data_IF_674695176354
#
_entry.id   IF_674695176354
#
_cell.length_a   1.000
_cell.length_b   1.000
_cell.length_c   1.000
_cell.angle_alpha   90.00
_cell.angle_beta   90.00
_cell.angle_gamma   90.00
#
_symmetry.space_group_name_H-M   'P 1'
#
loop_
_entity.id
_entity.type
_entity.pdbx_description
1 polymer ?
#
# COMPACT_ATOMS: atom_id res chain seq x y z
N UNK A 1 -21.26 20.32 -1.84
CA UNK A 1 -20.65 18.61 -1.34
C UNK A 1 -22.21 18.19 -0.34
N UNK A 2 -22.61 16.93 -0.04
CA UNK A 2 -23.07 16.46 0.68
C UNK A 2 -21.92 15.84 1.60
N UNK A 3 -21.57 16.22 2.83
CA UNK A 3 -20.91 15.34 3.66
C UNK A 3 -21.00 14.44 4.03
N UNK A 4 -22.08 13.97 5.21
CA UNK A 4 -22.07 13.04 5.57
C UNK A 4 -22.45 11.63 4.02
N UNK A 5 -22.96 11.94 3.25
CA UNK A 5 -22.53 10.83 2.02
C UNK A 5 -21.01 10.89 1.50
N UNK A 6 -20.34 11.49 1.31
CA UNK A 6 -19.31 11.76 1.09
C UNK A 6 -18.55 10.72 2.28
N UNK A 7 -18.49 11.19 3.17
CA UNK A 7 -18.29 10.44 4.77
C UNK A 7 -18.07 8.75 4.31
N UNK A 8 -19.86 8.39 4.03
CA UNK A 8 -19.94 7.15 3.85
C UNK A 8 -19.43 6.25 2.68
N UNK A 9 -19.83 7.30 1.75
CA UNK A 9 -18.49 6.22 0.57
C UNK A 9 -17.06 6.31 0.72
N UNK A 10 -16.87 7.04 1.41
CA UNK A 10 -14.93 6.49 1.74
C UNK A 10 -15.13 5.56 3.17
N UNK A 11 -15.71 5.70 3.85
CA UNK A 11 -15.64 4.77 4.84
C UNK A 11 -16.07 2.76 4.55
N UNK A 12 -17.18 3.10 3.50
CA UNK A 12 -17.17 1.71 3.21
C UNK A 12 -17.02 1.12 1.81
N UNK A 13 -15.84 2.09 0.82
CA UNK A 13 -15.05 2.10 -0.30
C UNK A 13 -13.61 1.82 0.60
N UNK A 14 -13.56 2.04 1.49
CA UNK A 14 -11.98 1.54 2.17
C UNK A 14 -12.55 0.63 3.19
N UNK A 15 -13.51 0.47 3.90
CA UNK A 15 -13.44 -0.75 4.77
C UNK A 15 -13.61 -2.26 3.60
N UNK A 16 -14.32 -1.83 2.38
CA UNK A 16 -14.96 -3.31 1.96
C UNK A 16 -13.27 -3.52 0.95
N UNK A 17 -12.38 -2.18 0.65
CA UNK A 17 -10.89 -2.94 -0.16
C UNK A 17 -9.94 -3.19 0.66
N UNK A 18 -10.32 -2.48 2.05
CA UNK A 18 -9.32 -3.48 2.47
C UNK A 18 -9.84 -4.59 3.41
N UNK A 19 -11.04 -5.23 3.81
CA UNK A 19 -11.05 -6.22 3.67
C UNK A 19 -10.60 -7.28 2.65
N UNK A 20 -11.18 -7.20 1.33
CA UNK A 20 -10.68 -7.78 -0.06
C UNK A 20 -8.97 -8.06 0.34
N UNK A 21 -8.18 -6.64 0.67
CA UNK A 21 -6.75 -6.50 0.79
C UNK A 21 -6.19 -7.78 2.16
N UNK A 22 -7.16 -7.69 3.01
CA UNK A 22 -7.06 -8.38 4.29
C UNK A 22 -6.71 -10.25 3.40
N UNK A 23 -7.75 -10.10 2.71
CA UNK A 23 -8.18 -11.47 2.51
C UNK A 23 -7.17 -11.94 1.49
N UNK A 24 -6.72 -11.34 0.41
CA UNK A 24 -5.73 -11.31 -1.07
C UNK A 24 -4.50 -11.45 0.23
N UNK A 25 -3.98 -10.90 1.13
CA UNK A 25 -2.86 -11.12 1.94
C UNK A 25 -2.88 -12.85 2.90
N UNK A 26 -3.95 -13.05 3.24
CA UNK A 26 -4.06 -14.30 3.86
C UNK A 26 -3.76 -15.55 2.53
N UNK A 27 -4.45 -15.29 1.46
CA UNK A 27 -4.34 -16.53 0.40
C UNK A 27 -2.49 -16.11 -0.27
N UNK A 28 -2.02 -14.86 -0.14
CA UNK A 28 -1.48 -14.80 -1.42
C UNK A 28 0.46 -14.70 -0.38
N UNK A 29 0.18 -14.09 0.21
CA UNK A 29 1.16 -13.37 0.97
C UNK A 29 1.36 -14.34 2.48
N UNK A 30 0.36 -14.68 3.09
CA UNK A 30 1.00 -15.99 4.28
C UNK A 30 1.74 -17.04 4.25
N UNK A 31 1.29 -17.84 2.88
CA UNK A 31 2.24 -19.16 3.11
C UNK A 31 3.71 -18.79 2.85
N UNK A 32 4.22 -17.72 2.21
CA UNK A 32 5.61 -17.23 2.51
C UNK A 32 5.78 -16.46 3.72
N UNK A 33 5.23 -16.15 4.57
CA UNK A 33 4.97 -15.67 5.85
C UNK A 33 5.03 -16.97 6.76
N UNK A 34 4.33 -17.87 6.76
CA UNK A 34 4.31 -19.55 7.43
C UNK A 34 6.21 -19.82 7.12
N UNK A 35 6.04 -19.97 5.88
CA UNK A 35 7.67 -20.66 5.68
C UNK A 35 8.77 -19.79 6.19
N UNK A 36 8.88 -18.43 5.98
CA UNK A 36 9.94 -17.99 6.36
C UNK A 36 10.09 -18.26 8.17
N UNK A 37 8.22 -18.00 8.54
CA UNK A 37 8.79 -18.52 10.28
C UNK A 37 9.09 -19.61 10.57
N UNK A 38 8.84 -20.83 9.84
CA UNK A 38 9.10 -22.03 9.77
C UNK A 38 10.72 -22.02 9.80
N UNK A 39 11.22 -21.25 9.10
CA UNK A 39 13.03 -21.07 8.72
C UNK A 39 13.42 -20.38 10.44
N UNK A 40 13.00 -19.52 10.73
CA UNK A 40 13.45 -18.89 12.16
C UNK A 40 12.99 -19.86 12.90
N UNK A 41 11.88 -20.57 13.31
CA UNK A 41 11.92 -21.52 14.30
C UNK A 41 12.70 -22.50 14.41
N UNK A 42 13.36 -22.80 13.08
CA UNK A 42 14.12 -24.34 12.86
C UNK A 42 15.81 -23.79 13.36
N UNK A 43 16.08 -22.18 13.44
CA UNK A 43 17.28 -22.02 13.41
C UNK A 43 17.15 -21.53 14.82
N UNK A 44 16.20 -21.24 15.56
CA UNK A 44 16.25 -20.47 16.95
C UNK A 44 16.30 -22.07 18.07
N UNK A 45 15.68 -23.32 17.46
CA UNK A 45 15.67 -24.16 18.12
C UNK A 45 17.55 -25.05 17.79
N UNK A 46 18.04 -25.22 16.60
CA UNK A 46 19.55 -24.98 16.47
C UNK A 46 20.16 -24.23 17.21
N UNK A 47 19.89 -23.04 17.28
CA UNK A 47 21.15 -22.50 18.45
C UNK A 47 20.38 -23.03 19.94
N UNK A 48 19.30 -23.70 20.81
CA UNK A 48 19.14 -24.20 21.92
C UNK A 48 18.69 -22.90 22.41
N UNK A 49 18.14 -21.67 21.60
CA UNK A 49 17.57 -20.55 22.38
C UNK A 49 15.89 -21.15 23.57
N UNK A 50 15.57 -21.53 22.01
CA UNK A 50 14.09 -22.55 22.72
C UNK A 50 14.14 -23.93 22.56
N UNK A 51 13.25 -24.49 23.19
CA UNK A 51 13.12 -26.12 22.76
C UNK A 51 12.12 -26.37 21.93
N UNK A 52 12.16 -27.63 20.96
CA UNK A 52 11.15 -27.94 20.10
C UNK A 52 10.27 -29.06 21.25
N UNK A 53 9.21 -28.35 21.76
CA UNK A 53 8.40 -28.67 22.62
C UNK A 53 6.99 -29.06 22.15
N UNK A 54 6.17 -29.88 22.79
CA UNK A 54 4.60 -29.65 22.57
C UNK A 54 3.81 -28.16 22.81
N UNK A 55 4.39 -27.77 24.27
CA UNK A 55 4.24 -26.46 24.77
C UNK A 55 4.16 -24.92 23.85
N UNK A 56 5.44 -25.33 23.15
CA UNK A 56 5.97 -24.50 21.95
C UNK A 56 5.11 -24.34 21.20
N UNK A 57 4.66 -25.33 20.04
CA UNK A 57 3.99 -25.78 19.03
C UNK A 57 1.81 -24.84 19.98
N UNK A 58 1.84 -25.03 20.39
CA UNK A 58 0.50 -25.14 21.25
C UNK A 58 0.11 -23.33 21.37
N UNK A 59 1.38 -23.02 22.07
CA UNK A 59 1.64 -21.25 22.24
C UNK A 59 1.75 -20.92 20.68
N UNK A 60 2.65 -20.98 20.01
CA UNK A 60 2.42 -20.69 18.55
C UNK A 60 1.65 -20.87 17.64
N UNK A 61 0.76 -21.78 17.77
CA UNK A 61 -0.12 -22.08 16.79
C UNK A 61 -1.68 -21.07 17.12
N UNK A 62 -1.36 -20.99 18.62
CA UNK A 62 -2.50 -19.87 19.26
C UNK A 62 -2.41 -19.01 18.42
N UNK A 63 -1.15 -18.22 18.33
CA UNK A 63 -0.79 -16.37 18.10
C UNK A 63 -0.81 -16.59 17.03
N UNK A 64 -0.32 -17.74 15.88
CA UNK A 64 -0.13 -17.61 14.44
C UNK A 64 -1.88 -17.26 13.98
N UNK A 65 -2.60 -17.88 14.56
CA UNK A 65 -4.56 -17.84 14.57
C UNK A 65 -5.20 -16.57 14.96
N UNK A 66 -4.18 -16.11 15.91
CA UNK A 66 -4.71 -14.65 16.25
C UNK A 66 -4.35 -13.65 15.22
N UNK A 67 -3.14 -14.00 14.75
CA UNK A 67 -2.08 -13.02 13.85
C UNK A 67 -2.84 -13.28 12.53
N UNK A 68 -3.39 -14.23 11.85
CA UNK A 68 -3.96 -14.41 10.60
C UNK A 68 -5.51 -13.97 11.31
N UNK A 69 -6.26 -13.87 11.90
CA UNK A 69 -7.56 -13.42 12.09
C UNK A 69 -7.29 -12.05 12.14
N UNK A 70 -6.51 -11.26 12.98
CA UNK A 70 -6.36 -9.74 12.90
C UNK A 70 -5.86 -9.42 11.20
N UNK A 71 -5.71 -9.80 10.74
CA UNK A 71 -4.90 -9.39 9.49
C UNK A 71 -6.13 -8.67 8.35
N UNK A 72 -7.74 -9.51 8.41
CA UNK A 72 -8.53 -8.95 7.58
C UNK A 72 -8.97 -7.71 8.39
N UNK A 73 -9.32 -7.61 10.28
CA UNK A 73 -9.01 -5.97 10.80
C UNK A 73 -8.35 -5.40 10.59
N UNK A 74 -6.66 -5.73 10.36
CA UNK A 74 -5.80 -4.88 10.05
C UNK A 74 -5.93 -4.08 8.75
N UNK A 75 -6.21 -4.63 7.89
CA UNK A 75 -6.44 -4.28 6.29
C UNK A 75 -8.16 -3.83 6.46
N UNK A 76 -9.06 -3.66 7.09
CA UNK A 76 -10.09 -2.93 6.83
C UNK A 76 -9.72 -1.78 7.47
N UNK A 77 -8.99 -1.23 8.27
CA UNK A 77 -8.85 -0.23 8.73
C UNK A 77 -7.72 0.32 8.29
N UNK A 78 -6.39 0.01 7.55
CA UNK A 78 -5.83 0.98 6.72
C UNK A 78 -6.58 0.51 5.33
N UNK A 79 -7.27 0.16 5.04
CA UNK A 79 -8.43 0.45 3.41
C UNK A 79 -9.16 1.56 4.06
N UNK A 80 -9.62 2.15 4.98
CA UNK A 80 -10.83 3.09 5.17
C UNK A 80 -9.65 4.33 5.49
N UNK A 81 -8.61 4.24 6.36
CA UNK A 81 -7.12 4.78 6.84
C UNK A 81 -7.21 6.09 5.09
N UNK A 82 -6.64 4.59 4.34
CA UNK A 82 -6.15 5.32 2.83
C UNK A 82 -7.38 5.53 1.83
N UNK A 83 -8.41 4.94 2.39
CA UNK A 83 -9.43 5.73 1.29
C UNK A 83 -10.11 6.94 1.71
N UNK A 84 -9.66 7.73 3.16
CA UNK A 84 -10.37 9.34 3.51
C UNK A 84 -8.99 9.74 2.59
N UNK A 85 -7.62 9.61 2.58
CA UNK A 85 -6.63 9.79 1.87
C UNK A 85 -6.94 10.05 0.46
N UNK A 86 -7.42 8.86 -0.46
CA UNK A 86 -7.98 8.81 -1.14
C UNK A 86 -9.47 9.83 -2.10
N UNK A 87 -10.34 9.46 -1.17
CA UNK A 87 -11.28 10.54 -1.36
C UNK A 87 -10.96 12.32 -1.29
N UNK A 88 -10.14 12.89 -0.26
CA UNK A 88 -9.40 14.17 -0.56
C UNK A 88 -8.62 14.75 -1.80
N UNK A 89 -7.77 13.26 -2.23
CA UNK A 89 -7.49 13.44 -3.13
C UNK A 89 -8.06 13.97 -4.28
N UNK A 90 -9.09 12.52 -4.59
CA UNK A 90 -10.32 12.75 -5.67
C UNK A 90 -11.02 13.92 -5.73
N UNK A 91 -11.56 14.72 -4.67
CA UNK A 91 -12.25 15.89 -4.70
C UNK A 91 -11.48 16.45 -5.32
N UNK A 92 -10.30 17.27 -5.27
CA UNK A 92 -9.20 17.72 -5.35
C UNK A 92 -9.14 17.66 -7.05
N UNK A 93 -8.70 16.33 -6.93
CA UNK A 93 -8.21 16.26 -8.65
C UNK A 93 -9.05 16.42 -9.59
N UNK A 94 -10.37 15.34 -9.22
CA UNK A 94 -11.39 15.08 -9.86
C UNK A 94 -11.93 16.19 -11.46
N UNK A 95 -11.49 17.44 -11.41
CA UNK A 95 -11.77 18.20 -12.34
C UNK A 95 -10.81 18.30 -13.37
N UNK A 96 -9.81 17.77 -13.45
CA UNK A 96 -8.18 17.56 -13.82
C UNK A 96 -8.02 16.22 -14.22
N UNK A 97 -8.68 15.25 -13.85
CA UNK A 97 -8.26 13.97 -14.50
C UNK A 97 -9.09 13.82 -15.95
N UNK A 98 -8.31 12.91 -16.91
CA UNK A 98 -9.12 12.76 -18.10
C UNK A 98 -10.96 12.63 -18.36
N UNK A 99 -11.18 13.14 -19.20
CA UNK A 99 -12.56 12.88 -19.54
C UNK A 99 -13.02 11.46 -18.82
N UNK A 100 -14.78 11.17 -18.70
CA UNK A 100 -14.76 9.79 -18.63
C UNK A 100 -16.31 9.54 -17.44
N UNK A 101 -16.11 8.46 -17.10
CA UNK A 101 -16.93 8.22 -15.73
C UNK A 101 -15.91 8.46 -14.43
N UNK A 102 -17.04 8.87 -13.78
CA UNK A 102 -16.68 8.81 -11.90
C UNK A 102 -15.59 7.24 -11.66
N UNK A 103 -15.75 6.01 -12.32
CA UNK A 103 -14.97 4.66 -11.84
C UNK A 103 -13.84 4.99 -12.81
N UNK A 104 -13.67 5.67 -14.02
CA UNK A 104 -12.58 5.69 -14.92
C UNK A 104 -11.78 6.69 -14.13
N UNK A 105 -12.41 7.97 -13.74
CA UNK A 105 -11.62 9.11 -13.23
C UNK A 105 -10.36 8.65 -11.70
N UNK A 106 -12.05 7.69 -11.13
CA UNK A 106 -11.04 6.75 -9.63
C UNK A 106 -10.21 5.93 -9.88
N UNK A 107 -10.49 4.89 -10.87
CA UNK A 107 -8.85 4.09 -11.46
C UNK A 107 -7.87 4.71 -12.10
N UNK A 108 -7.92 5.50 -12.69
CA UNK A 108 -6.75 6.27 -13.00
C UNK A 108 -5.98 7.51 -11.93
N UNK A 109 -7.15 7.63 -10.96
CA UNK A 109 -6.83 8.02 -9.31
C UNK A 109 -5.66 7.15 -8.62
N UNK A 110 -6.75 6.19 -8.33
CA UNK A 110 -6.21 4.82 -8.46
C UNK A 110 -4.31 4.04 -8.56
N UNK A 111 -5.03 3.90 -9.79
CA UNK A 111 -3.34 3.30 -10.27
C UNK A 111 -2.26 4.40 -10.10
N UNK A 112 -2.64 6.09 -10.53
CA UNK A 112 -1.32 7.49 -10.08
C UNK A 112 -0.96 7.21 -8.27
N UNK A 113 -1.86 6.83 -7.32
CA UNK A 113 -1.60 6.59 -5.61
C UNK A 113 -0.47 5.26 -5.84
N UNK A 114 -1.19 4.14 -6.55
CA UNK A 114 -0.38 2.68 -6.70
C UNK A 114 1.17 2.86 -6.79
N UNK A 115 0.98 3.88 -7.99
CA UNK A 115 2.39 3.83 -8.48
C UNK A 115 3.26 5.08 -7.39
N UNK A 116 2.71 5.87 -7.05
CA UNK A 116 3.75 6.85 -6.61
C UNK A 116 4.05 6.79 -5.10
N UNK A 117 3.17 5.94 -4.34
CA UNK A 117 3.06 5.80 -3.11
C UNK A 117 2.93 3.90 -2.39
N UNK A 118 3.38 3.46 -3.46
CA UNK A 118 3.67 2.40 -2.92
C UNK A 118 4.80 1.56 -4.50
N UNK A 119 4.72 1.45 -5.84
CA UNK A 119 6.02 0.98 -6.22
C UNK A 119 6.64 1.41 -6.35
N UNK A 120 6.76 3.00 -6.27
CA UNK A 120 8.23 3.69 -6.25
C UNK A 120 9.09 3.82 -4.99
N UNK A 121 8.40 4.00 -3.64
CA UNK A 121 9.09 3.25 -2.49
C UNK A 121 9.47 1.90 -2.33
N UNK A 122 8.60 0.90 -3.06
CA UNK A 122 8.89 -0.66 -2.64
C UNK A 122 9.74 -0.72 -3.69
N UNK A 123 10.24 -0.40 -4.80
CA UNK A 123 11.23 -0.54 -5.68
C UNK A 123 12.91 -0.33 -4.82
N UNK A 124 12.98 1.06 -3.64
CA UNK A 124 14.14 1.02 -3.43
C UNK A 124 14.08 0.08 -2.00
N UNK A 125 13.01 -0.11 -1.38
CA UNK A 125 12.79 -0.61 -0.60
C UNK A 125 11.49 -1.63 0.00
N UNK A 126 12.19 -2.55 -0.92
CA UNK A 126 10.53 -3.67 -0.89
C UNK A 126 10.65 -4.37 0.21
N UNK A 127 9.49 -5.10 0.78
CA UNK A 127 8.84 -5.74 1.38
C UNK A 127 9.59 -6.68 1.71
N UNK A 128 9.92 -7.37 2.80
CA UNK A 128 10.99 -8.31 3.46
C UNK A 128 10.14 -9.21 3.82
N UNK A 129 10.34 -10.84 4.28
CA UNK A 129 10.04 -11.87 4.94
C UNK A 129 10.00 -11.55 6.59
N UNK A 130 9.88 -12.02 7.70
CA UNK A 130 9.92 -11.97 8.91
C UNK A 130 11.39 -12.34 9.29
N UNK A 131 12.16 -13.08 8.40
CA UNK A 131 13.70 -14.03 9.13
C UNK A 131 14.63 -12.76 8.13
N UNK A 132 14.07 -11.49 7.39
CA UNK A 132 15.00 -10.49 7.04
C UNK A 132 15.13 -9.54 7.98
N UNK A 133 15.96 -8.80 8.62
CA UNK A 133 16.56 -8.05 9.10
C UNK A 133 16.38 -7.80 10.65
N UNK A 134 17.12 -6.54 10.85
CA UNK A 134 17.38 -6.80 12.57
C UNK A 134 16.00 -5.79 13.40
N UNK A 135 15.84 -6.04 14.72
CA UNK A 135 14.66 -5.61 15.35
C UNK A 135 15.34 -4.31 15.76
N UNK A 136 16.70 -4.02 15.86
CA UNK A 136 17.47 -2.34 16.11
C UNK A 136 16.84 -1.58 14.92
N UNK A 137 17.15 -1.91 13.81
CA UNK A 137 16.89 -1.06 12.35
C UNK A 137 15.20 -1.08 11.66
N UNK A 138 14.49 -1.62 12.80
CA UNK A 138 12.71 -1.51 12.06
C UNK A 138 12.59 -0.20 12.46
N UNK A 139 12.95 0.41 12.97
CA UNK A 139 12.56 2.19 13.04
C UNK A 139 13.46 2.95 12.07
N UNK A 140 14.41 2.76 11.60
CA UNK A 140 15.21 3.42 10.68
C UNK A 140 14.56 2.77 9.25
N UNK A 141 14.32 1.69 8.92
CA UNK A 141 13.94 1.31 8.26
C UNK A 141 12.26 1.74 7.76
N UNK A 142 11.43 2.21 8.67
CA UNK A 142 10.31 2.31 8.88
C UNK A 142 10.15 3.96 8.25
N UNK A 143 11.34 4.75 8.67
CA UNK A 143 11.56 5.86 8.31
C UNK A 143 11.72 6.33 7.25
N UNK A 144 12.72 5.44 6.43
CA UNK A 144 13.10 5.72 5.12
C UNK A 144 12.34 5.66 4.22
N UNK A 145 11.59 4.56 4.26
CA UNK A 145 10.15 3.68 3.72
C UNK A 145 9.38 5.51 3.64
N UNK A 146 9.07 5.58 4.94
CA UNK A 146 7.45 6.31 4.85
C UNK A 146 8.18 7.74 4.37
N UNK A 147 9.75 8.45 4.64
CA UNK A 147 10.61 8.76 4.14
C UNK A 147 10.02 9.12 2.37
N UNK A 148 10.32 8.28 2.13
CA UNK A 148 10.42 7.91 0.47
C UNK A 148 9.06 7.68 -0.20
N UNK A 149 8.04 8.06 0.58
CA UNK A 149 6.42 7.44 0.51
C UNK A 149 5.96 9.48 0.58
N UNK A 150 6.49 9.60 1.15
CA UNK A 150 6.47 11.48 1.55
C UNK A 150 7.08 12.29 0.56
N UNK A 151 8.23 12.40 0.06
CA UNK A 151 8.75 12.44 -1.24
C UNK A 151 8.17 12.37 -2.58
N UNK A 152 7.67 10.94 -2.72
CA UNK A 152 7.27 10.69 -3.54
C UNK A 152 5.96 11.01 -3.92
N UNK A 153 5.31 11.11 -3.26
CA UNK A 153 3.52 11.14 -2.92
C UNK A 153 3.43 12.97 -3.22
N UNK A 154 4.60 13.86 -2.52
CA UNK A 154 4.50 15.47 -1.93
C UNK A 154 5.09 15.68 -4.06
N UNK A 155 6.29 15.01 -3.99
CA UNK A 155 6.56 15.41 -5.30
C UNK A 155 5.81 15.15 -6.46
N UNK A 156 4.78 14.33 -6.66
CA UNK A 156 3.86 14.50 -8.10
C UNK A 156 2.98 15.69 -7.37
N UNK A 157 2.26 15.98 -5.91
CA UNK A 157 1.82 17.44 -6.23
C UNK A 157 2.34 19.04 -6.73
N UNK A 158 3.57 18.57 -6.09
CA UNK A 158 5.00 19.61 -6.96
C UNK A 158 5.10 19.57 -8.61
N UNK A 159 4.84 18.80 -8.62
CA UNK A 159 5.52 18.34 -10.42
C UNK A 159 3.81 18.56 -11.10
N UNK A 160 2.49 18.21 -10.61
CA UNK A 160 1.46 19.14 -10.97
C UNK A 160 1.25 20.11 -10.93
N UNK A 161 2.03 21.00 -9.77
CA UNK A 161 1.63 22.47 -10.10
C UNK A 161 2.51 23.40 -11.58
N UNK A 162 3.82 22.59 -11.71
CA UNK A 162 4.58 22.84 -12.71
C UNK A 162 3.85 22.63 -13.80
N UNK A 163 2.82 20.86 -14.04
CA UNK A 163 2.91 20.38 -15.29
C UNK A 163 1.28 21.80 -15.68
N UNK A 164 0.50 22.72 -14.30
CA UNK A 164 -0.59 23.24 -15.20
C UNK A 164 0.30 24.67 -15.34
N UNK A 165 1.26 25.11 -15.24
CA UNK A 165 1.81 26.52 -15.75
C UNK A 165 2.41 25.95 -17.16
N UNK A 166 3.05 24.80 -17.43
CA UNK A 166 3.84 24.45 -18.35
C UNK A 166 2.76 23.61 -19.57
N UNK A 167 1.16 23.83 -20.00
CA UNK A 167 0.46 23.62 -20.51
C UNK A 167 0.93 22.89 -21.95
N UNK A 168 1.84 23.46 -22.88
CA UNK A 168 2.42 22.87 -24.06
C UNK A 168 3.46 21.81 -24.16
N UNK A 169 3.89 21.53 -22.62
CA UNK A 169 5.32 20.63 -22.45
C UNK A 169 5.18 19.72 -21.49
N UNK A 170 3.73 19.31 -21.44
CA UNK A 170 3.39 17.74 -19.93
C UNK A 170 4.65 17.05 -20.34
N UNK A 171 5.20 16.37 -21.26
CA UNK A 171 5.94 15.50 -21.33
C UNK A 171 6.87 15.59 -20.46
N UNK A 172 7.84 17.42 -20.73
CA UNK A 172 8.99 17.48 -19.60
C UNK A 172 8.59 17.60 -18.26
N UNK A 173 7.26 17.68 -17.86
CA UNK A 173 6.95 17.48 -16.46
C UNK A 173 6.79 15.95 -16.12
N UNK A 174 6.53 14.92 -16.92
CA UNK A 174 6.53 13.63 -16.32
C UNK A 174 8.34 13.00 -16.42
N UNK A 175 9.04 13.93 -18.02
CA UNK A 175 10.29 13.50 -17.78
C UNK A 175 11.11 13.80 -16.33
N UNK A 176 10.58 15.21 -15.88
CA UNK A 176 11.22 15.80 -15.02
C UNK A 176 10.80 15.30 -13.75
N UNK A 177 9.37 14.30 -12.94
CA UNK A 177 9.42 13.29 -12.20
C UNK A 177 10.27 12.82 -12.12
N UNK A 178 10.60 11.49 -13.07
CA UNK A 178 11.20 10.59 -13.35
C UNK A 178 12.53 10.70 -12.80
N UNK A 179 13.09 11.55 -13.67
CA UNK A 179 14.38 11.96 -13.09
C UNK A 179 14.48 12.62 -11.34
N UNK A 180 14.07 13.37 -10.81
CA UNK A 180 13.62 13.65 -9.97
C UNK A 180 13.13 12.51 -9.17
N UNK A 181 12.73 11.24 -9.33
CA UNK A 181 12.46 9.99 -8.45
C UNK A 181 14.26 9.03 -8.75
N UNK A 182 14.21 8.89 -9.50
CA UNK A 182 15.91 8.51 -10.08
C UNK A 182 17.38 9.22 -8.82
N UNK A 183 16.81 10.58 -9.19
CA UNK A 183 17.94 10.88 -8.12
C UNK A 183 17.93 10.97 -6.80
N UNK A 184 16.51 10.82 -6.01
CA UNK A 184 16.02 10.82 -4.68
C UNK A 184 16.65 9.48 -4.77
N UNK A 185 16.34 8.31 -5.38
CA UNK A 185 16.65 6.66 -5.18
C UNK A 185 17.90 7.08 -4.59
N UNK A 186 18.87 7.13 -5.57
CA UNK A 186 20.41 7.11 -5.42
C UNK A 186 20.47 7.95 -4.01
N UNK A 187 20.43 8.81 -3.88
CA UNK A 187 20.53 9.87 -3.00
C UNK A 187 20.12 9.57 -1.26
N UNK A 188 19.18 8.45 -1.14
CA UNK A 188 18.75 7.90 0.03
C UNK A 188 19.14 6.63 0.28
N UNK A 189 19.50 6.46 1.66
CA UNK A 189 20.52 5.10 2.37
C UNK A 189 19.80 4.11 1.59
N UNK A 190 20.73 2.75 1.50
CA UNK A 190 19.83 1.40 1.19
C UNK A 190 19.34 0.95 2.45
N UNK A 191 18.61 -0.33 2.58
CA UNK A 191 18.33 -0.94 3.69
C UNK A 191 19.59 -1.40 4.01
N UNK A 192 19.75 -0.97 5.15
CA UNK A 192 20.68 -1.51 6.40
C UNK A 192 20.88 -3.41 6.58
N UNK A 193 20.07 -3.97 6.53
CA UNK A 193 19.79 -4.85 6.67
C UNK A 193 20.32 -6.35 5.48
N UNK A 194 21.16 -7.12 5.92
CA UNK A 194 21.64 -8.24 5.12
C UNK A 194 20.27 -9.24 4.70
N UNK A 195 20.12 -9.38 3.33
CA UNK A 195 19.24 -10.97 3.39
C UNK A 195 19.74 -12.17 3.19
N UNK A 196 19.20 -12.66 4.74
CA UNK A 196 19.79 -14.25 5.53
C UNK A 196 18.50 -14.94 4.56
N UNK A 197 17.66 -14.71 3.94
CA UNK A 197 16.75 -16.04 3.86
C UNK A 197 16.70 -16.31 2.56
N UNK A 198 16.54 -17.63 1.85
CA UNK A 198 16.41 -17.50 0.65
C UNK A 198 15.79 -17.20 -0.36
N UNK A 199 16.30 -16.68 -1.73
CA UNK A 199 16.07 -15.22 -2.35
C UNK A 199 14.63 -15.79 -3.14
N UNK A 200 14.42 -16.95 -3.32
CA UNK A 200 13.22 -17.69 -3.50
C UNK A 200 12.21 -17.39 -2.87
N UNK A 201 12.13 -17.65 -1.53
CA UNK A 201 11.49 -17.25 -1.16
C UNK A 201 10.95 -15.37 -0.75
N UNK A 202 12.14 -14.81 -0.70
CA UNK A 202 12.03 -13.41 -0.88
C UNK A 202 11.46 -12.75 -1.79
N UNK A 203 11.64 -13.34 -2.94
CA UNK A 203 11.49 -13.22 -4.26
C UNK A 203 9.84 -13.13 -4.24
N UNK A 204 9.25 -14.42 -3.95
CA UNK A 204 8.25 -14.94 -3.52
C UNK A 204 6.88 -14.15 -2.68
N UNK A 205 7.49 -13.97 -1.42
CA UNK A 205 7.07 -12.70 -0.81
C UNK A 205 6.40 -11.34 -1.22
N UNK A 206 7.76 -11.11 -1.94
CA UNK A 206 7.73 -9.53 -2.63
C UNK A 206 6.65 -9.43 -3.98
N UNK A 207 6.91 -10.68 -4.64
CA UNK A 207 5.82 -10.66 -5.99
C UNK A 207 4.04 -10.70 -5.69
N UNK A 208 3.96 -11.21 -4.41
CA UNK A 208 2.60 -11.64 -3.84
C UNK A 208 2.11 -10.50 -3.11
N UNK A 209 3.03 -9.71 -1.89
CA UNK A 209 2.85 -8.39 -1.54
C UNK A 209 2.88 -7.65 -2.76
N UNK A 210 3.42 -7.43 -3.77
CA UNK A 210 3.02 -6.10 -5.05
C UNK A 210 1.78 -6.33 -5.40
N UNK A 211 0.66 -7.99 -5.95
CA UNK A 211 -0.22 -8.52 -5.98
C UNK A 211 -1.15 -8.16 -5.32
N UNK A 212 -1.23 -8.06 -3.89
CA UNK A 212 -2.07 -8.07 -2.92
C UNK A 212 -2.61 -6.66 -3.00
N UNK A 213 -1.21 -5.29 -2.58
CA UNK A 213 -1.37 -4.38 -2.74
C UNK A 213 -2.25 -3.62 -3.78
N UNK A 214 -1.84 -4.61 -5.16
CA UNK A 214 -2.45 -4.06 -6.18
C UNK A 214 -3.84 -3.97 -6.51
N UNK A 215 -4.37 -5.44 -5.90
CA UNK A 215 -5.65 -5.85 -5.44
C UNK A 215 -6.30 -4.79 -4.88
N UNK A 216 -5.95 -4.23 -3.72
CA UNK A 216 -6.07 -3.37 -2.69
C UNK A 216 -6.49 -1.93 -3.85
N UNK A 217 -5.87 -1.49 -4.36
CA UNK A 217 -5.68 -0.26 -4.93
C UNK A 217 -6.95 -0.24 -6.36
N UNK A 218 -7.03 -1.54 -6.75
CA UNK A 218 -7.97 -1.59 -8.30
C UNK A 218 -9.35 -1.47 -7.45
N UNK A 219 -9.08 -2.03 -6.20
CA UNK A 219 -10.73 -3.08 -5.23
C UNK A 219 -11.59 -1.29 -4.87
N UNK A 220 -10.52 -0.17 -4.38
CA UNK A 220 -10.78 0.89 -3.96
C UNK A 220 -10.99 2.02 -5.21
N UNK A 221 -10.57 1.68 -5.67
CA UNK A 221 -10.92 2.41 -7.42
C UNK A 221 -12.14 2.21 -8.20
N UNK A 222 -12.08 1.23 -8.12
CA UNK A 222 -13.87 0.46 -8.48
C UNK A 222 -14.62 0.55 -7.72
N UNK A 223 -14.35 0.42 -6.72
CA UNK A 223 -15.89 0.71 -4.96
C UNK A 223 -16.29 1.97 -4.97
N UNK A 224 -14.96 2.85 -5.17
CA UNK A 224 -15.09 4.03 -4.54
C UNK A 224 -15.81 4.71 -5.94
N UNK A 225 -15.37 4.45 -7.37
CA UNK A 225 -15.92 5.90 -8.19
C UNK A 225 -17.31 5.08 -8.49
N UNK A 226 -17.69 3.44 -8.16
CA UNK A 226 -19.04 3.12 -8.37
C UNK A 226 -19.94 3.91 -7.35
N UNK A 227 -19.72 4.29 -5.79
CA UNK A 227 -20.59 4.45 -5.28
C UNK A 227 -20.45 6.06 -5.50
N UNK A 228 -19.24 6.48 -6.03
CA UNK A 228 -19.35 8.16 -6.35
C UNK A 228 -20.40 8.58 -7.36
N UNK A 229 -20.36 7.38 -8.11
CA UNK A 229 -21.43 7.65 -9.70
C UNK A 229 -22.72 7.53 -9.40
N UNK A 230 -22.88 6.80 -8.25
CA UNK A 230 -24.41 6.32 -7.68
C UNK A 230 -24.71 7.25 -7.12
N UNK A 231 -23.88 8.11 -6.01
CA UNK A 231 -24.44 8.26 -5.06
C UNK A 231 -24.58 10.18 -5.31
N UNK A 232 -23.45 11.07 -6.45
CA UNK A 232 -23.52 11.63 -6.52
C UNK A 232 -23.36 13.06 -5.44
N UNK A 233 -22.26 12.76 -4.67
CA UNK A 233 -22.21 13.85 -3.43
C UNK A 233 -22.08 15.04 -3.73
N UNK A 234 -21.56 15.38 -5.20
CA UNK A 234 -20.95 16.66 -5.34
C UNK A 234 -22.45 17.65 -6.15
N UNK A 235 -23.12 16.76 -6.32
CA UNK A 235 -24.61 17.46 -6.88
C UNK A 235 -25.68 18.30 -5.76
N UNK A 236 -25.22 19.13 -5.90
CA UNK A 236 -26.65 20.44 -4.76
C UNK A 236 -27.86 19.41 -5.45
N UNK A 237 -28.93 19.83 -3.96
CA UNK A 237 -30.24 19.50 -3.99
C UNK A 237 -31.00 20.06 -5.30
N UNK A 238 -30.70 21.67 -5.39
CA UNK A 238 -31.20 22.37 -6.65
C UNK A 238 -31.18 22.15 -7.61
N UNK A 239 -30.27 21.36 -7.99
CA UNK A 239 -30.40 20.88 -9.64
C UNK A 239 -30.94 19.51 -10.55
N UNK A 240 -31.55 19.15 -9.34
CA UNK A 240 -32.66 17.89 -10.09
C UNK A 240 -34.19 18.25 -9.29
#
# INVERSE_FOLDING_TARGET
MKTILFLSIVLFSGALAGTIHGVANLVLVEPYLDEAIGIENQNIFASGEEEDTLAFWVEYDAYRDWQKSGQILAGTILGISMSALFGIVYVLSKKTLPQGSDVKKSLILAGIMWFTIFIIPFLKYPANPPTVGETETVVLRSILYLSFIAISGFGVVAFYQVYKRLQSKKIIVFAGYGIFIVIVFFLMPSNPDEITAPMDLVNGFRGMSVVAVSVFWISLGVIFGGLWHKFRPDVKNSDM
#
